data_IF_242622152077
#
_entry.id   IF_242622152077
#
_cell.length_a   1.000
_cell.length_b   1.000
_cell.length_c   1.000
_cell.angle_alpha   90.00
_cell.angle_beta   90.00
_cell.angle_gamma   90.00
#
_symmetry.space_group_name_H-M   'P 1'
#
loop_
_entity.id
_entity.type
_entity.pdbx_description
1 polymer ?
#
# COMPACT_ATOMS: atom_id res chain seq x y z
N UNK A 1 -3.16 8.10 35.61
CA UNK A 1 -3.11 6.91 35.22
C UNK A 1 -2.49 7.15 33.57
N UNK A 2 -1.85 6.09 33.19
CA UNK A 2 -1.35 6.36 31.76
C UNK A 2 -2.33 5.41 31.14
N UNK A 3 -2.51 5.84 29.75
CA UNK A 3 -3.51 5.69 29.43
C UNK A 3 -3.06 4.22 28.87
N UNK A 4 -3.78 2.74 28.98
CA UNK A 4 -3.45 1.79 28.30
C UNK A 4 -3.53 1.64 26.56
N UNK A 5 -2.81 1.47 26.17
CA UNK A 5 -2.52 1.28 24.45
C UNK A 5 -2.45 0.35 24.64
N UNK A 6 -2.72 -0.39 22.72
CA UNK A 6 -3.19 -1.38 22.30
C UNK A 6 -1.86 -1.23 21.63
N UNK A 7 -1.12 -2.42 21.32
CA UNK A 7 -0.41 -2.60 20.06
C UNK A 7 -1.23 -3.43 19.29
N UNK A 8 -0.79 -3.04 17.73
CA UNK A 8 -1.48 -3.62 16.49
C UNK A 8 -0.50 -3.53 15.41
N UNK A 9 0.01 -4.77 15.07
CA UNK A 9 0.89 -5.35 14.12
C UNK A 9 0.45 -5.70 12.57
N UNK A 10 0.33 -4.71 11.46
CA UNK A 10 -0.36 -5.67 10.33
C UNK A 10 1.34 -5.94 9.30
N UNK A 11 1.26 -7.10 9.05
CA UNK A 11 2.16 -7.41 7.62
C UNK A 11 1.52 -7.34 6.43
N UNK A 12 2.28 -6.81 5.50
CA UNK A 12 2.00 -7.07 4.60
C UNK A 12 2.93 -7.53 3.48
N UNK A 13 2.76 -8.60 2.50
CA UNK A 13 3.20 -9.28 1.95
C UNK A 13 4.38 -8.97 0.55
N UNK A 14 5.84 -8.71 0.44
CA UNK A 14 6.12 -7.76 -0.75
C UNK A 14 6.00 -8.70 -2.15
N UNK A 15 5.92 -9.79 -1.60
CA UNK A 15 5.55 -10.91 -2.86
C UNK A 15 4.25 -10.83 -3.36
N UNK A 16 3.30 -10.71 -2.65
CA UNK A 16 1.95 -10.20 -2.46
C UNK A 16 1.54 -8.83 -3.95
N UNK A 17 2.36 -8.16 -2.62
CA UNK A 17 2.16 -7.17 -3.46
C UNK A 17 2.73 -6.66 -4.63
N UNK A 18 3.91 -7.10 -5.02
CA UNK A 18 3.99 -7.34 -6.33
C UNK A 18 3.16 -8.05 -7.74
N UNK A 19 2.67 -9.15 -6.78
CA UNK A 19 1.96 -9.68 -8.00
C UNK A 19 0.72 -9.24 -8.01
N UNK A 20 0.16 -8.43 -7.37
CA UNK A 20 -1.14 -7.41 -7.54
C UNK A 20 -0.76 -6.22 -8.79
N UNK A 21 0.54 -5.56 -8.32
CA UNK A 21 0.81 -4.75 -9.19
C UNK A 21 1.14 -5.58 -10.80
N UNK A 22 1.53 -6.24 -11.31
CA UNK A 22 1.69 -6.89 -12.19
C UNK A 22 0.59 -7.20 -13.05
N UNK A 23 -0.20 -8.46 -12.29
CA UNK A 23 -1.55 -8.31 -12.41
C UNK A 23 -2.20 -7.68 -12.80
N UNK A 24 -2.82 -6.33 -12.32
CA UNK A 24 -3.15 -5.32 -12.61
C UNK A 24 -3.03 -4.71 -13.90
N UNK A 25 -1.44 -4.42 -13.29
CA UNK A 25 -0.67 -3.85 -15.00
C UNK A 25 -1.03 -4.55 -16.13
N UNK A 26 -1.05 -5.95 -16.32
CA UNK A 26 -0.96 -7.12 -17.31
C UNK A 26 -3.02 -6.61 -17.92
N UNK A 27 -3.65 -6.80 -17.01
CA UNK A 27 -4.86 -7.06 -17.08
C UNK A 27 -5.40 -5.61 -18.29
N UNK A 28 -4.93 -4.45 -17.23
CA UNK A 28 -5.30 -2.63 -17.46
C UNK A 28 -4.48 -3.13 -19.06
N UNK A 29 -3.34 -3.01 -19.41
CA UNK A 29 -2.74 -2.94 -20.59
C UNK A 29 -3.60 -3.86 -21.68
N UNK A 30 -4.36 -5.51 -21.14
CA UNK A 30 -5.02 -6.01 -21.98
C UNK A 30 -6.28 -5.11 -22.19
N UNK A 31 -7.14 -4.64 -20.91
CA UNK A 31 -8.26 -3.78 -21.31
C UNK A 31 -7.79 -2.87 -22.33
N UNK A 32 -6.96 -1.77 -22.61
CA UNK A 32 -6.83 -0.54 -23.28
C UNK A 32 -6.26 -1.22 -24.98
N UNK A 33 -5.68 -2.38 -25.18
CA UNK A 33 -5.69 -2.96 -26.03
C UNK A 33 -6.83 -2.90 -26.90
N UNK A 34 -8.33 -4.22 -26.22
CA UNK A 34 -9.35 -4.44 -26.87
C UNK A 34 -9.93 -3.04 -26.48
N UNK A 35 -9.98 -2.07 -26.36
CA UNK A 35 -10.98 -0.76 -26.61
C UNK A 35 -10.32 -0.26 -27.50
N UNK A 36 -9.39 -0.74 -28.15
CA UNK A 36 -8.79 0.16 -29.33
C UNK A 36 -7.57 1.57 -28.40
N UNK A 37 -7.79 1.52 -27.62
CA UNK A 37 -7.72 2.87 -27.13
C UNK A 37 -5.44 3.22 -27.15
N UNK A 38 -4.98 2.10 -27.26
CA UNK A 38 -3.59 1.75 -27.29
C UNK A 38 -3.33 0.62 -28.39
N UNK A 39 -2.50 0.99 -29.31
CA UNK A 39 -1.55 -0.23 -30.48
C UNK A 39 -1.27 -1.54 -29.33
N UNK A 40 -0.98 -2.54 -29.80
CA UNK A 40 -0.53 -3.85 -29.38
C UNK A 40 0.62 -3.67 -28.54
N UNK A 41 1.52 -2.82 -29.06
CA UNK A 41 2.96 -2.38 -28.62
C UNK A 41 3.12 -1.50 -27.19
N UNK A 42 2.12 -0.47 -27.42
CA UNK A 42 1.84 0.05 -26.11
C UNK A 42 1.39 -0.29 -25.32
N UNK A 43 0.20 -1.62 -25.69
CA UNK A 43 -0.29 -1.66 -24.13
C UNK A 43 0.12 -3.00 -23.66
N UNK A 44 1.59 -3.67 -24.07
CA UNK A 44 2.71 -4.61 -24.02
C UNK A 44 3.49 -3.20 -23.05
N UNK A 45 3.47 -2.34 -23.48
CA UNK A 45 4.71 -1.70 -22.58
C UNK A 45 4.14 -0.96 -21.22
N UNK A 46 2.69 -1.66 -20.79
CA UNK A 46 1.93 -1.30 -19.82
C UNK A 46 1.91 -2.23 -19.07
N UNK A 47 2.21 -3.71 -19.33
CA UNK A 47 2.74 -4.86 -18.90
C UNK A 47 3.55 -5.22 -17.80
N UNK A 48 3.82 -4.71 -16.69
CA UNK A 48 4.56 -4.85 -15.87
C UNK A 48 4.91 -6.34 -15.48
N UNK A 49 6.44 -6.70 -16.26
CA UNK A 49 7.02 -8.04 -15.95
C UNK A 49 8.15 -8.11 -14.69
N UNK A 50 8.59 -9.36 -14.55
CA UNK A 50 9.80 -9.60 -14.14
C UNK A 50 11.30 -9.47 -14.40
N UNK A 51 11.32 -9.04 -15.34
CA UNK A 51 12.07 -8.33 -16.07
C UNK A 51 13.20 -7.45 -15.08
N UNK A 52 14.28 -7.52 -15.25
CA UNK A 52 14.89 -6.82 -14.71
C UNK A 52 14.73 -5.44 -14.15
N UNK A 53 14.83 -4.72 -14.95
CA UNK A 53 14.46 -3.16 -14.98
C UNK A 53 13.23 -3.02 -14.90
N UNK A 54 12.45 -3.12 -14.94
CA UNK A 54 10.57 -3.61 -14.67
C UNK A 54 10.85 -3.92 -13.09
N UNK A 55 11.36 -4.96 -12.69
CA UNK A 55 11.46 -5.39 -11.67
C UNK A 55 11.65 -3.95 -10.19
N UNK A 56 13.08 -3.71 -10.85
CA UNK A 56 13.36 -2.83 -9.97
C UNK A 56 12.95 -1.46 -9.96
N UNK A 57 12.06 -0.74 -10.74
CA UNK A 57 11.05 0.09 -10.89
C UNK A 57 9.88 0.41 -9.95
N UNK A 58 9.11 -1.35 -10.24
CA UNK A 58 7.83 -1.72 -9.32
C UNK A 58 8.85 -1.68 -8.00
N UNK A 59 9.23 -2.13 -7.43
CA UNK A 59 10.15 -2.58 -6.34
C UNK A 59 10.21 -0.74 -5.74
N UNK A 60 11.10 0.08 -6.96
CA UNK A 60 11.45 1.65 -5.91
C UNK A 60 10.41 2.10 -6.01
N UNK A 61 9.68 2.14 -6.49
CA UNK A 61 7.98 2.77 -6.22
C UNK A 61 6.97 2.04 -5.20
N UNK A 62 7.27 0.95 -4.46
CA UNK A 62 6.79 0.22 -3.53
C UNK A 62 7.37 0.38 -2.83
N UNK A 63 8.88 1.21 -2.62
CA UNK A 63 9.69 1.34 -1.48
C UNK A 63 9.18 2.94 -1.05
N UNK A 64 8.69 3.69 -2.16
CA UNK A 64 8.47 4.94 -2.13
C UNK A 64 7.23 5.28 -1.37
N UNK A 65 6.32 4.67 -2.22
CA UNK A 65 4.81 4.60 -1.52
C UNK A 65 4.29 4.11 0.07
N UNK A 66 5.22 2.99 0.46
CA UNK A 66 5.92 2.61 1.76
C UNK A 66 6.45 3.25 2.95
N UNK A 67 7.47 4.08 2.15
CA UNK A 67 7.73 5.11 3.22
C UNK A 67 6.85 6.33 2.74
N UNK A 68 6.29 7.39 2.37
CA UNK A 68 5.52 7.73 1.97
C UNK A 68 3.94 7.55 3.30
N UNK A 69 3.71 6.23 2.85
CA UNK A 69 2.52 5.55 4.30
C UNK A 69 2.84 5.88 5.11
N UNK A 70 4.03 5.29 5.81
CA UNK A 70 4.43 5.57 7.27
C UNK A 70 4.86 7.32 7.30
N UNK A 71 5.20 7.67 6.46
CA UNK A 71 5.26 9.43 6.75
C UNK A 71 3.63 9.80 7.48
N UNK A 72 2.56 9.33 6.61
CA UNK A 72 0.99 9.62 7.13
C UNK A 72 0.54 9.05 7.88
N UNK A 73 0.70 8.04 8.30
CA UNK A 73 0.17 7.07 9.56
C UNK A 73 1.22 7.36 10.36
N UNK A 74 2.61 8.37 10.64
CA UNK A 74 3.04 8.54 11.88
C UNK A 74 2.56 8.98 13.20
N UNK A 75 1.32 9.33 13.23
CA UNK A 75 1.17 9.29 14.58
C UNK A 75 0.43 8.28 15.09
N UNK A 76 0.33 7.17 14.92
CA UNK A 76 0.27 5.77 14.88
C UNK A 76 0.86 4.94 15.39
N UNK A 77 1.92 5.55 14.33
CA UNK A 77 2.91 3.89 14.34
C UNK A 77 4.35 4.58 15.38
N UNK A 78 4.74 3.10 15.72
CA UNK A 78 5.65 3.35 16.83
C UNK A 78 7.14 2.56 15.99
N UNK A 79 7.50 3.89 15.71
CA UNK A 79 9.32 3.79 15.29
C UNK A 79 10.04 4.55 16.24
N UNK A 80 11.27 4.12 16.14
CA UNK A 80 12.69 4.51 16.82
C UNK A 80 13.60 4.76 15.88
N UNK A 81 13.31 4.75 14.52
CA UNK A 81 14.62 5.04 13.87
C UNK A 81 15.00 6.25 13.51
N UNK A 82 16.70 6.53 13.40
CA UNK A 82 17.11 7.85 13.47
C UNK A 82 18.18 7.75 12.68
N UNK A 83 18.32 6.48 11.81
CA UNK A 83 18.87 6.71 10.38
C UNK A 83 18.32 6.87 9.17
N UNK A 84 18.70 6.89 8.29
CA UNK A 84 18.28 6.92 6.50
C UNK A 84 19.48 6.74 5.57
N UNK A 85 19.12 6.07 4.42
CA UNK A 85 19.83 6.66 3.59
C UNK A 85 18.89 5.97 2.05
N UNK A 86 19.50 5.84 1.04
CA UNK A 86 19.22 5.40 -0.24
C UNK A 86 18.68 4.58 -0.97
N UNK A 87 18.97 3.03 -0.01
CA UNK A 87 18.93 2.03 -0.83
C UNK A 87 17.72 1.78 -0.82
N UNK A 88 17.44 1.01 -1.28
CA UNK A 88 16.39 0.10 -1.30
C UNK A 88 16.17 -0.76 0.14
N UNK A 89 14.77 -1.34 0.45
CA UNK A 89 14.71 -1.81 1.68
C UNK A 89 14.60 -3.33 1.40
N UNK A 90 15.83 -4.03 2.33
CA UNK A 90 15.98 -5.52 2.36
C UNK A 90 14.70 -6.35 1.95
N UNK A 91 13.72 -5.99 2.78
CA UNK A 91 12.22 -6.55 2.34
C UNK A 91 11.78 -6.64 1.39
N UNK A 92 11.52 -5.42 0.91
CA UNK A 92 11.34 -5.21 -0.58
C UNK A 92 12.25 -5.81 -1.88
N UNK A 93 13.26 -5.90 -1.63
CA UNK A 93 14.50 -6.56 -2.88
C UNK A 93 14.32 -7.81 -2.47
N UNK A 94 14.17 -8.45 -1.10
CA UNK A 94 14.40 -9.80 -1.19
C UNK A 94 12.78 -10.45 -1.67
N UNK A 95 11.58 -9.50 -1.37
CA UNK A 95 10.10 -10.18 -1.00
C UNK A 95 9.82 -10.58 -0.30
N UNK A 96 10.45 -10.20 1.20
CA UNK A 96 10.30 -10.13 2.39
C UNK A 96 8.80 -10.08 2.74
N UNK A 97 8.79 -9.80 3.91
CA UNK A 97 7.34 -8.81 4.89
C UNK A 97 7.57 -7.31 5.03
N UNK A 98 6.73 -6.36 5.05
CA UNK A 98 6.74 -5.01 5.69
C UNK A 98 6.30 -5.13 6.84
N UNK A 99 6.51 -4.64 8.12
CA UNK A 99 5.53 -4.55 9.23
C UNK A 99 5.28 -3.31 9.82
N UNK A 100 3.91 -2.78 9.81
CA UNK A 100 3.62 -1.52 10.62
C UNK A 100 3.69 -1.97 11.67
N UNK A 101 3.97 -1.31 13.06
CA UNK A 101 3.74 -0.98 14.52
C UNK A 101 2.85 -0.28 15.15
N UNK A 102 1.59 -0.50 15.38
CA UNK A 102 0.83 0.60 15.53
C UNK A 102 0.36 0.75 17.10
N UNK A 103 0.41 1.40 17.78
CA UNK A 103 -0.14 2.30 19.36
C UNK A 103 -1.30 3.09 19.13
N UNK A 104 -2.14 2.23 19.34
CA UNK A 104 -3.47 2.43 19.56
C UNK A 104 -4.11 2.83 20.86
N UNK A 105 -5.25 3.71 21.02
CA UNK A 105 -6.62 3.61 22.04
C UNK A 105 -6.79 2.41 22.64
N UNK A 106 -6.91 2.19 23.84
CA UNK A 106 -7.18 0.98 24.98
C UNK A 106 -8.76 0.64 23.98
N UNK A 107 -9.44 1.30 23.76
CA UNK A 107 -10.60 1.25 23.30
C UNK A 107 -10.50 1.07 21.89
N UNK A 108 -10.04 1.23 21.28
CA UNK A 108 -9.68 0.52 19.39
C UNK A 108 -10.24 -0.72 19.49
N UNK A 109 -10.98 -1.05 17.90
CA UNK A 109 -12.11 -1.90 17.77
C UNK A 109 -11.05 -2.90 16.75
N UNK A 110 -10.90 -3.71 17.54
CA UNK A 110 -10.51 -4.41 16.72
C UNK A 110 -10.85 -5.46 15.40
N UNK A 111 -12.14 -5.43 15.48
CA UNK A 111 -12.89 -5.73 14.06
C UNK A 111 -12.69 -4.98 12.68
N UNK A 112 -11.66 -3.79 12.83
CA UNK A 112 -11.37 -2.75 11.79
C UNK A 112 -9.81 -3.63 11.46
N UNK A 113 -9.25 -4.37 11.80
CA UNK A 113 -7.70 -4.73 11.60
C UNK A 113 -7.98 -5.10 10.06
N UNK A 114 -8.13 -5.98 9.71
CA UNK A 114 -8.72 -6.26 8.49
C UNK A 114 -8.48 -5.17 7.80
N UNK A 115 -9.57 -4.46 8.09
CA UNK A 115 -9.95 -3.56 7.05
C UNK A 115 -8.58 -2.26 6.55
N UNK A 116 -7.88 -2.51 7.43
CA UNK A 116 -6.61 -1.31 7.74
C UNK A 116 -5.76 -2.16 7.08
N UNK A 117 -5.28 -3.82 7.25
CA UNK A 117 -4.32 -3.93 6.42
C UNK A 117 -4.58 -4.10 5.38
N UNK A 118 -5.59 -4.63 4.60
CA UNK A 118 -6.38 -4.66 3.22
C UNK A 118 -6.67 -3.33 2.52
N UNK A 119 -6.45 -2.26 3.52
CA UNK A 119 -6.47 -0.62 3.14
C UNK A 119 -5.49 -0.64 2.79
N UNK A 120 -4.11 -1.09 3.45
CA UNK A 120 -2.86 -0.77 3.27
C UNK A 120 -2.08 -1.06 2.14
N UNK A 121 -2.71 -2.79 1.57
CA UNK A 121 -2.49 -3.21 0.92
C UNK A 121 -2.43 -2.15 -0.47
N UNK A 122 -4.04 -2.03 -0.31
CA UNK A 122 -4.80 -1.34 -1.99
C UNK A 122 -3.85 -0.31 -2.06
N UNK A 123 -3.51 0.66 -1.43
CA UNK A 123 -2.79 1.68 -0.81
C UNK A 123 -1.93 2.03 -1.98
N UNK A 124 -0.43 0.63 -1.19
CA UNK A 124 0.74 0.59 -1.58
C UNK A 124 0.62 0.01 -3.00
N UNK A 125 -0.48 -0.62 -3.89
CA UNK A 125 -0.47 -1.46 -5.30
C UNK A 125 -0.85 -0.35 -6.00
N UNK A 126 -2.09 0.68 -5.38
CA UNK A 126 -2.24 1.69 -6.55
C UNK A 126 -1.37 2.71 -6.90
N UNK A 127 -0.95 3.26 -5.85
CA UNK A 127 0.62 4.14 -5.40
C UNK A 127 1.56 3.63 -6.83
N UNK A 128 1.84 2.04 -6.76
CA UNK A 128 3.32 1.51 -7.63
C UNK A 128 2.82 1.36 -8.66
N UNK A 129 1.35 1.34 -8.86
CA UNK A 129 0.48 1.14 -10.49
C UNK A 129 0.58 2.97 -10.88
N UNK A 130 0.23 3.86 -10.25
CA UNK A 130 0.05 5.08 -10.17
C UNK A 130 1.56 5.91 -11.28
N UNK A 131 2.40 5.43 -10.24
CA UNK A 131 3.98 5.29 -10.50
C UNK A 131 4.39 5.33 -11.93
N UNK A 132 4.07 3.80 -11.92
CA UNK A 132 4.23 2.71 -13.32
C UNK A 132 3.35 3.11 -14.74
N UNK A 133 2.59 4.00 -14.41
CA UNK A 133 2.09 4.23 -15.56
C UNK A 133 1.91 6.06 -15.64
N UNK A 134 2.80 6.78 -15.28
CA UNK A 134 3.24 7.84 -15.08
C UNK A 134 4.12 8.32 -16.33
N UNK A 135 4.57 6.34 -16.33
CA UNK A 135 5.46 6.17 -17.38
C UNK A 135 5.20 5.84 -18.71
N UNK A 136 3.72 4.94 -18.08
CA UNK A 136 3.80 4.16 -19.44
C UNK A 136 2.16 4.40 -20.39
N UNK A 137 1.24 5.04 -19.06
CA UNK A 137 0.27 5.64 -19.49
C UNK A 137 -0.33 6.51 -18.73
N UNK A 138 -0.28 7.89 -18.98
CA UNK A 138 -0.69 8.61 -18.23
C UNK A 138 -1.97 8.87 -17.50
N UNK A 139 -3.17 8.87 -18.51
CA UNK A 139 -4.25 8.47 -17.62
C UNK A 139 -4.74 7.56 -17.07
N UNK A 140 -4.37 6.15 -17.40
CA UNK A 140 -4.50 5.60 -15.57
C UNK A 140 -3.93 5.93 -14.80
N UNK A 141 -3.09 6.18 -14.64
CA UNK A 141 -2.23 6.78 -12.95
C UNK A 141 -2.71 7.50 -13.16
N UNK A 142 -3.67 8.67 -13.38
CA UNK A 142 -4.46 9.58 -12.51
C UNK A 142 -5.86 9.03 -11.90
N UNK A 143 -5.98 7.81 -12.14
CA UNK A 143 -7.15 6.94 -11.85
C UNK A 143 -6.55 6.07 -10.95
N UNK A 144 -5.24 5.50 -10.79
CA UNK A 144 -4.65 4.89 -10.19
C UNK A 144 -3.95 5.43 -8.93
N UNK A 145 -3.95 6.82 -9.12
CA UNK A 145 -3.14 8.05 -8.11
C UNK A 145 -4.89 8.19 -7.18
N UNK A 146 -6.15 8.42 -7.91
CA UNK A 146 -7.76 8.87 -7.23
C UNK A 146 -7.68 7.49 -6.46
N UNK A 147 -7.64 6.24 -6.68
CA UNK A 147 -7.72 4.67 -6.04
C UNK A 147 -7.15 5.04 -4.77
N UNK A 148 -5.57 5.18 -5.00
CA UNK A 148 -5.13 5.16 -3.41
C UNK A 148 -5.02 6.16 -2.69
N UNK A 149 -6.44 7.52 -3.17
CA UNK A 149 -6.26 8.49 -2.36
C UNK A 149 -8.07 7.94 -1.27
N UNK A 150 -8.38 7.10 -1.99
CA UNK A 150 -10.02 6.61 -1.19
C UNK A 150 -9.45 5.41 -0.53
N UNK A 151 -8.16 4.82 -0.78
CA UNK A 151 -7.90 3.66 0.13
C UNK A 151 -6.97 4.19 0.90
N UNK A 152 -6.21 5.30 1.11
CA UNK A 152 -5.72 6.04 2.03
C UNK A 152 -6.76 6.81 3.17
N UNK A 153 -7.97 7.28 2.92
CA UNK A 153 -9.19 7.49 3.65
C UNK A 153 -9.49 6.22 4.86
N UNK A 154 -9.99 5.18 3.10
CA UNK A 154 -10.09 3.96 3.68
C UNK A 154 -9.20 3.65 5.50
N UNK A 155 -8.12 3.06 5.33
CA UNK A 155 -6.71 3.24 6.39
C UNK A 155 -7.19 3.97 7.53
N UNK A 156 -7.16 5.14 7.00
CA UNK A 156 -7.20 6.34 8.50
C UNK A 156 -8.88 5.95 8.82
N UNK A 157 -9.87 6.16 8.46
CA UNK A 157 -11.56 5.78 9.14
C UNK A 157 -10.90 3.89 9.88
N UNK A 158 -10.27 3.22 9.65
CA UNK A 158 -10.36 2.20 10.47
C UNK A 158 -9.45 2.07 11.40
N UNK A 159 -8.21 3.20 11.18
CA UNK A 159 -7.51 3.80 12.98
C UNK A 159 -8.31 4.03 13.38
N UNK A 160 -9.09 4.85 13.01
CA UNK A 160 -10.40 5.65 14.02
C UNK A 160 -11.50 4.42 14.78
N UNK A 161 -11.95 3.95 14.34
CA UNK A 161 -12.85 2.85 15.13
C UNK A 161 -12.64 2.43 16.24
N UNK A 162 -13.19 3.15 17.62
CA UNK A 162 -13.58 2.61 18.84
C UNK A 162 -14.87 1.46 19.43
N UNK A 163 -14.73 1.01 20.07
CA UNK A 163 -14.94 -0.21 20.56
C UNK A 163 -16.19 0.60 21.59
N UNK A 164 -17.46 0.47 21.79
CA UNK A 164 -18.59 1.10 22.98
C UNK A 164 -18.22 0.44 24.38
N UNK A 165 -18.12 1.42 25.54
CA UNK A 165 -17.84 1.37 26.59
C UNK A 165 -18.67 0.26 27.11
N UNK A 166 -18.59 -0.87 27.96
CA UNK A 166 -19.57 -2.11 28.54
C UNK A 166 -19.88 -1.44 29.92
N UNK A 167 -20.80 -1.55 29.93
CA UNK A 167 -21.88 -1.11 31.26
C UNK A 167 -21.35 -1.99 32.64
N UNK A 168 -20.11 -1.52 33.69
CA UNK A 168 -20.06 -2.29 34.56
C UNK A 168 -21.32 -3.03 34.99
N UNK A 169 -21.70 -4.44 35.22
CA UNK A 169 -22.22 -5.06 36.68
C UNK A 169 -21.92 -5.13 37.88
N UNK A 170 -22.28 -4.29 38.40
CA UNK A 170 -22.16 -4.74 39.85
C UNK A 170 -22.69 -5.71 40.82
#
# INVERSE_FOLDING_TARGET
>A
MAENKKDLTVTEEVRELIYDVQNKAYLTGQAREAEGKKPYQAASNMQASDDDENSYQIRRSLANAFSSLKSLLGEYLYEDRSTSNNRMISEIDNNGQLTLAFKLPSNYNNASADSLGNGIHSYLVDMTLADWFAITNKEDAEVYAGHSTVSLENVKRALYKRSRPTRPTY
#
